data_IF_537414959618
#
_entry.id   IF_537414959618
#
_cell.length_a   1.000
_cell.length_b   1.000
_cell.length_c   1.000
_cell.angle_alpha   90.00
_cell.angle_beta   90.00
_cell.angle_gamma   90.00
#
_symmetry.space_group_name_H-M   'P 1'
#
loop_
_entity.id
_entity.type
_entity.pdbx_description
1 polymer ?
#
# COMPACT_ATOMS: atom_id res chain seq x y z
N UNK A 1 22.14 -14.55 34.72
CA UNK A 1 22.48 -14.63 32.98
C UNK A 1 22.84 -15.96 32.97
N UNK A 2 21.52 -16.31 32.06
CA UNK A 2 22.33 -17.93 30.95
C UNK A 2 21.47 -17.74 29.62
N UNK A 3 22.57 -17.69 28.49
CA UNK A 3 21.70 -17.27 27.26
C UNK A 3 20.97 -18.61 26.91
N UNK A 4 20.07 -18.60 26.77
CA UNK A 4 18.69 -20.26 26.29
C UNK A 4 19.00 -19.91 24.60
N UNK A 5 19.83 -20.96 24.15
CA UNK A 5 20.28 -20.68 22.64
C UNK A 5 19.21 -20.86 21.70
N UNK A 6 19.30 -19.75 21.17
CA UNK A 6 18.35 -19.20 20.01
C UNK A 6 18.88 -19.74 18.85
N UNK A 7 18.55 -21.52 18.58
CA UNK A 7 18.19 -21.79 17.54
C UNK A 7 17.17 -21.46 16.48
N UNK A 8 17.59 -20.18 15.77
CA UNK A 8 16.70 -19.76 15.04
C UNK A 8 16.24 -21.06 13.65
N UNK A 9 14.62 -21.48 13.93
CA UNK A 9 14.39 -22.55 13.17
C UNK A 9 14.84 -22.03 11.69
N UNK A 10 15.40 -22.25 11.36
CA UNK A 10 15.06 -20.95 9.76
C UNK A 10 14.34 -21.65 9.10
N UNK A 11 14.33 -22.61 8.35
CA UNK A 11 13.03 -23.50 8.02
C UNK A 11 11.28 -23.05 8.42
N UNK A 12 11.18 -23.49 9.68
CA UNK A 12 10.14 -22.74 10.20
C UNK A 12 9.92 -20.85 9.89
N UNK A 13 10.99 -20.33 9.92
CA UNK A 13 11.33 -19.02 9.92
C UNK A 13 10.74 -18.79 8.39
N UNK A 14 11.63 -19.32 7.32
CA UNK A 14 11.31 -19.20 5.88
C UNK A 14 9.63 -19.36 5.25
N UNK A 15 9.31 -20.64 5.94
CA UNK A 15 7.74 -20.65 5.40
C UNK A 15 6.85 -19.63 6.13
N UNK A 16 7.17 -19.39 7.55
CA UNK A 16 6.50 -18.22 7.71
C UNK A 16 6.45 -16.94 6.84
N UNK A 17 7.63 -16.80 6.21
CA UNK A 17 8.45 -15.55 5.34
C UNK A 17 7.48 -15.59 4.36
N UNK A 18 7.15 -16.75 3.69
CA UNK A 18 6.49 -17.36 2.41
C UNK A 18 5.38 -17.67 2.56
N UNK A 19 4.49 -17.59 3.68
CA UNK A 19 2.91 -17.33 4.02
C UNK A 19 2.53 -16.10 4.09
N UNK A 20 3.93 -15.15 4.68
CA UNK A 20 3.46 -13.19 4.57
C UNK A 20 3.65 -13.21 3.56
N UNK A 21 4.73 -13.41 2.01
CA UNK A 21 4.70 -13.28 0.73
C UNK A 21 3.59 -13.36 0.77
N UNK A 22 3.09 -14.56 0.28
CA UNK A 22 1.50 -14.91 -0.20
C UNK A 22 0.37 -13.94 -0.20
N UNK A 23 0.28 -14.03 1.36
CA UNK A 23 -1.18 -13.37 2.10
C UNK A 23 -0.73 -11.76 1.18
N UNK A 24 0.07 -11.20 1.41
CA UNK A 24 0.85 -10.00 0.92
C UNK A 24 -0.09 -9.72 -0.18
N UNK A 25 0.75 -10.63 -1.22
CA UNK A 25 0.39 -10.45 -2.70
C UNK A 25 -1.04 -10.59 -3.12
N UNK A 26 -1.41 -11.80 -2.25
CA UNK A 26 -3.15 -11.86 -2.36
C UNK A 26 -4.02 -10.20 -2.06
N UNK A 27 -3.84 -9.67 -0.96
CA UNK A 27 -4.07 -8.32 -0.69
C UNK A 27 -3.87 -7.56 -2.04
N UNK A 28 -2.39 -7.08 -2.42
CA UNK A 28 -2.24 -5.92 -3.20
C UNK A 28 -3.09 -6.45 -5.02
N UNK A 29 -3.01 -7.60 -5.16
CA UNK A 29 -3.51 -8.42 -6.10
C UNK A 29 -5.34 -7.77 -6.04
N UNK A 30 -5.64 -8.02 -5.12
CA UNK A 30 -7.42 -7.11 -4.50
C UNK A 30 -7.26 -5.82 -5.09
N UNK A 31 -6.53 -4.98 -4.13
CA UNK A 31 -6.17 -3.37 -4.61
C UNK A 31 -6.56 -3.15 -5.92
N UNK A 32 -5.17 -3.46 -6.72
CA UNK A 32 -4.79 -3.61 -8.21
C UNK A 32 -5.97 -3.37 -8.62
N UNK A 33 -6.64 -4.62 -8.51
CA UNK A 33 -7.87 -5.21 -9.49
C UNK A 33 -9.16 -4.28 -8.85
N UNK A 34 -9.06 -3.74 -7.89
CA UNK A 34 -10.24 -3.28 -7.61
C UNK A 34 -9.98 -1.37 -7.20
N UNK A 35 -8.58 -0.80 -8.00
CA UNK A 35 -8.24 0.63 -8.03
C UNK A 35 -9.20 1.66 -8.63
N UNK A 36 -9.68 1.44 -9.01
CA UNK A 36 -11.11 2.07 -9.90
C UNK A 36 -12.33 2.17 -9.11
N UNK A 37 -12.62 1.59 -8.10
CA UNK A 37 -13.74 1.11 -7.20
C UNK A 37 -13.40 2.64 -6.19
N UNK A 38 -13.95 3.43 -5.57
CA UNK A 38 -13.94 4.12 -4.47
C UNK A 38 -13.59 3.86 -3.07
N UNK A 39 -12.50 4.01 -3.09
CA UNK A 39 -11.33 3.25 -1.40
C UNK A 39 -12.22 3.47 -0.36
N UNK A 40 -12.95 3.27 0.41
CA UNK A 40 -13.95 2.67 1.68
C UNK A 40 -13.01 2.71 2.96
N UNK A 41 -11.82 1.86 2.68
CA UNK A 41 -11.46 1.76 4.26
C UNK A 41 -9.84 1.71 3.87
N UNK A 42 -9.28 2.25 4.98
CA UNK A 42 -7.90 2.57 5.71
C UNK A 42 -7.17 1.60 6.36
N UNK A 43 -6.01 1.19 5.56
CA UNK A 43 -5.11 0.70 6.03
C UNK A 43 -3.70 1.24 7.04
N UNK A 44 -2.42 0.44 7.18
CA UNK A 44 -1.58 1.29 7.53
C UNK A 44 -1.27 2.33 6.80
N UNK A 45 -0.11 3.34 7.27
CA UNK A 45 0.42 4.11 6.53
C UNK A 45 -0.80 5.11 5.87
N UNK A 46 -1.91 4.71 5.60
CA UNK A 46 -2.85 5.68 4.79
C UNK A 46 -3.08 5.26 3.88
N UNK A 47 -2.68 4.15 3.00
CA UNK A 47 -3.18 2.87 2.55
C UNK A 47 -4.44 2.68 1.99
N UNK A 48 -4.96 3.09 1.03
CA UNK A 48 -6.63 3.12 0.59
C UNK A 48 -7.53 2.36 -0.20
N UNK A 49 -8.00 1.25 0.86
CA UNK A 49 -8.23 -0.08 -0.13
C UNK A 49 -10.00 -0.24 -0.48
N UNK A 50 -10.50 -1.23 -1.26
CA UNK A 50 -11.91 -1.48 -1.39
C UNK A 50 -12.18 -2.24 0.04
N UNK A 51 -13.59 -2.43 0.55
CA UNK A 51 -14.31 -2.91 1.44
C UNK A 51 -13.89 -4.30 1.14
N UNK A 52 -13.83 -4.73 -0.37
CA UNK A 52 -13.95 -6.25 -0.91
C UNK A 52 -12.52 -7.18 -0.51
N UNK A 53 -11.57 -6.01 -0.38
CA UNK A 53 -10.30 -6.68 0.03
C UNK A 53 -10.14 -7.03 1.93
N UNK A 54 -11.13 -6.48 2.28
CA UNK A 54 -10.72 -6.14 3.95
C UNK A 54 -10.41 -7.77 4.52
N UNK A 55 -10.98 -8.67 4.23
CA UNK A 55 -10.96 -10.48 4.38
C UNK A 55 -9.51 -10.46 4.40
N UNK A 56 -9.18 -10.02 2.66
CA UNK A 56 -7.48 -10.46 2.62
C UNK A 56 -6.60 -9.70 3.33
N UNK A 57 -6.65 -8.45 3.94
CA UNK A 57 -6.20 -7.84 4.84
C UNK A 57 -6.43 -8.36 5.77
N UNK A 58 -7.22 -8.92 6.69
CA UNK A 58 -7.02 -9.70 7.78
C UNK A 58 -5.94 -11.17 7.90
N UNK A 59 -6.34 -12.00 6.75
CA UNK A 59 -5.36 -12.71 6.89
C UNK A 59 -3.79 -12.11 6.28
N UNK A 60 -3.53 -11.02 5.70
CA UNK A 60 -2.04 -10.35 5.98
C UNK A 60 -1.85 -9.77 7.35
N UNK A 61 -2.77 -9.15 7.89
CA UNK A 61 -2.37 -8.74 8.86
C UNK A 61 -1.71 -10.33 10.02
N UNK A 62 -2.48 -11.22 10.25
CA UNK A 62 -2.34 -12.45 10.85
C UNK A 62 -1.11 -12.98 10.37
N UNK A 63 -1.08 -13.00 8.96
CA UNK A 63 0.38 -14.22 8.46
C UNK A 63 1.77 -13.17 8.56
N UNK A 64 1.72 -11.71 8.64
CA UNK A 64 3.06 -10.90 8.91
C UNK A 64 3.07 -10.24 9.89
N UNK A 65 4.68 -10.39 10.60
CA UNK A 65 4.86 -9.17 11.75
C UNK A 65 4.53 -7.52 10.80
N UNK A 66 3.79 -7.08 12.31
CA UNK A 66 3.40 -5.64 11.86
C UNK A 66 4.27 -5.15 11.22
N UNK A 67 5.24 -4.92 11.75
CA UNK A 67 6.55 -4.10 10.71
C UNK A 67 6.54 -4.11 9.68
N UNK A 68 6.59 -5.16 8.81
CA UNK A 68 6.48 -5.86 7.66
C UNK A 68 5.30 -5.43 7.39
N UNK A 69 4.20 -5.56 7.54
CA UNK A 69 2.54 -4.66 7.37
C UNK A 69 3.17 -3.15 7.35
N UNK A 70 3.35 -2.30 7.64
CA UNK A 70 3.98 -1.15 7.70
C UNK A 70 4.50 -0.57 6.92
N UNK A 71 5.58 -1.54 6.56
CA UNK A 71 7.05 -1.38 5.44
C UNK A 71 6.35 -1.24 4.29
N UNK A 72 5.77 -2.71 3.71
CA UNK A 72 5.19 -2.96 2.72
C UNK A 72 4.03 -1.93 2.14
N UNK A 73 2.98 -1.44 3.04
CA UNK A 73 1.61 -0.65 3.14
C UNK A 73 2.74 0.67 2.80
N UNK A 74 3.48 1.14 2.93
CA UNK A 74 4.63 2.24 2.75
C UNK A 74 5.00 2.08 1.27
N UNK A 75 5.73 1.12 1.06
CA UNK A 75 6.70 0.82 -0.28
C UNK A 75 5.00 0.52 -1.38
N UNK A 76 4.08 0.44 -1.29
CA UNK A 76 3.09 0.36 -2.21
C UNK A 76 2.43 1.30 -2.50
N UNK A 77 2.24 2.36 -1.33
CA UNK A 77 1.71 3.66 -1.24
C UNK A 77 2.85 4.77 -1.89
N UNK A 78 3.87 4.48 -2.02
CA UNK A 78 4.87 5.03 -2.55
C UNK A 78 5.35 4.82 -4.40
N UNK A 79 4.85 3.60 -5.08
CA UNK A 79 4.72 2.40 -5.79
C UNK A 79 4.02 3.07 -6.41
N UNK A 80 2.39 3.31 -6.29
CA UNK A 80 1.06 3.89 -6.76
C UNK A 80 1.24 4.99 -6.90
N UNK A 81 2.00 5.70 -5.82
CA UNK A 81 1.93 7.26 -6.19
C UNK A 81 2.97 7.76 -7.45
N UNK A 82 4.28 6.99 -7.56
CA UNK A 82 5.34 6.71 -8.46
C UNK A 82 4.59 6.56 -9.71
N UNK A 83 3.24 5.69 -10.23
CA UNK A 83 2.79 4.94 -10.99
C UNK A 83 2.04 6.25 -11.48
N UNK A 84 0.94 6.68 -10.62
CA UNK A 84 0.66 8.21 -11.11
C UNK A 84 0.94 9.22 -11.25
N UNK A 85 2.56 9.42 -10.91
CA UNK A 85 3.29 10.62 -12.03
C UNK A 85 3.66 10.11 -13.53
N UNK A 86 3.64 9.00 -13.63
CA UNK A 86 4.14 8.23 -14.96
C UNK A 86 2.96 7.83 -15.74
N UNK A 87 1.71 7.84 -15.23
CA UNK A 87 1.04 7.50 -16.15
C UNK A 87 0.71 8.27 -17.59
N UNK A 88 0.54 8.73 -18.22
CA UNK A 88 0.79 10.08 -19.06
C UNK A 88 -0.93 11.11 -18.98
N UNK A 89 -0.16 12.59 -19.29
CA UNK A 89 -1.20 13.46 -18.73
C UNK A 89 -2.02 13.78 -19.42
N UNK A 90 -2.75 12.38 -20.56
CA UNK A 90 -3.81 12.72 -21.51
C UNK A 90 -5.51 12.90 -20.49
N UNK A 91 -5.19 12.52 -19.59
CA UNK A 91 -6.87 12.88 -18.72
C UNK A 91 -6.95 13.69 -17.74
N UNK A 92 -5.92 14.43 -17.26
CA UNK A 92 -5.92 15.70 -16.56
C UNK A 92 -5.45 16.81 -16.63
N UNK A 93 -5.25 17.39 -17.93
CA UNK A 93 -5.24 18.56 -18.46
C UNK A 93 -6.84 19.05 -18.33
N UNK A 94 -7.49 19.29 -17.54
CA UNK A 94 -8.56 20.72 -17.15
C UNK A 94 -7.70 21.90 -17.25
N UNK A 95 -8.23 23.07 -17.99
CA UNK A 95 -7.42 24.22 -18.76
C UNK A 95 -6.98 24.55 -17.33
N UNK A 96 -5.40 24.79 -17.61
CA UNK A 96 -4.60 24.87 -16.31
C UNK A 96 -4.64 26.89 -16.29
N UNK A 97 -6.34 27.09 -16.14
CA UNK A 97 -6.03 28.31 -16.01
C UNK A 97 -4.85 29.55 -14.95
N UNK A 98 -4.10 30.04 -15.62
CA UNK A 98 -2.98 31.15 -15.30
C UNK A 98 -3.97 31.77 -14.33
N UNK A 99 -3.69 32.12 -12.84
CA UNK A 99 -4.21 33.49 -12.15
C UNK A 99 -4.47 34.47 -13.15
N UNK A 100 -4.82 35.41 -13.79
CA UNK A 100 -4.45 36.23 -14.40
C UNK A 100 -4.17 37.76 -13.38
N UNK A 101 -3.35 38.32 -13.82
CA UNK A 101 -2.46 39.42 -13.17
C UNK A 101 -3.79 39.92 -12.94
N UNK A 102 -3.83 40.47 -12.03
CA UNK A 102 -4.68 41.32 -10.90
C UNK A 102 -4.24 42.87 -11.45
N UNK A 103 -5.08 43.51 -12.11
CA UNK A 103 -5.51 44.77 -11.90
C UNK A 103 -5.86 45.31 -10.73
N UNK A 104 -5.24 45.67 -9.78
CA UNK A 104 -5.46 46.60 -9.01
C UNK A 104 -5.17 47.92 -9.52
N UNK A 105 -6.23 48.73 -9.43
CA UNK A 105 -6.39 49.87 -9.86
C UNK A 105 -6.37 50.73 -8.52
N UNK A 106 -5.30 52.05 -8.97
CA UNK A 106 -4.96 52.63 -7.89
C UNK A 106 -6.14 53.55 -7.31
#
# INVERSE_FOLDING_TARGET
MESNQGGVMADVLSKGRDNCYKARDAFYACVEKEADKQPTELATAGLLFPSQCKESRALYVSSCRASWVRHFDRQFCAKKRVQRLLDPDDSRRGPMTLPQPSTFKT
#
